data_IF_889022492477
#
_entry.id   IF_889022492477
#
_cell.length_a   1.000
_cell.length_b   1.000
_cell.length_c   1.000
_cell.angle_alpha   90.00
_cell.angle_beta   90.00
_cell.angle_gamma   90.00
#
_symmetry.space_group_name_H-M   'P 1'
#
loop_
_entity.id
_entity.type
_entity.pdbx_description
1 polymer ?
#
# COMPACT_ATOMS: atom_id res chain seq x y z
N UNK A 1 11.99 -2.38 8.07
CA UNK A 1 11.30 -3.21 7.37
C UNK A 1 10.03 -2.80 7.68
N UNK A 2 9.49 -2.18 7.14
CA UNK A 2 7.29 -2.24 7.79
C UNK A 2 6.80 -3.08 6.71
N UNK A 3 5.99 -4.06 7.73
CA UNK A 3 5.09 -5.26 7.28
C UNK A 3 3.49 -4.37 7.16
N UNK A 4 3.25 -5.02 5.86
CA UNK A 4 1.59 -4.15 5.86
C UNK A 4 0.99 -5.48 5.83
N UNK A 5 -0.20 -5.35 7.33
CA UNK A 5 -0.94 -6.54 7.20
C UNK A 5 -2.36 -6.32 6.69
N UNK A 6 -3.19 -7.39 6.45
CA UNK A 6 -4.56 -7.67 6.16
C UNK A 6 -5.44 -7.91 7.81
N UNK A 7 -6.41 -7.33 8.14
CA UNK A 7 -6.93 -7.48 9.36
C UNK A 7 -8.11 -9.00 8.81
N UNK A 8 -8.21 -10.16 9.87
CA UNK A 8 -8.67 -11.08 9.64
C UNK A 8 -7.73 -12.39 8.94
N UNK A 9 -6.42 -11.59 8.36
CA UNK A 9 -5.52 -12.67 7.89
C UNK A 9 -5.02 -13.11 8.80
N UNK A 10 -4.57 -14.91 8.42
CA UNK A 10 -3.86 -15.69 9.60
C UNK A 10 -2.55 -15.32 10.18
N UNK A 11 -2.22 -14.34 10.60
CA UNK A 11 -1.10 -13.80 10.91
C UNK A 11 -0.24 -13.68 9.38
N UNK A 12 -0.85 -13.19 8.39
CA UNK A 12 0.32 -12.98 6.85
C UNK A 12 0.14 -11.54 6.52
N UNK A 13 1.10 -11.50 6.89
CA UNK A 13 1.44 -10.03 5.88
C UNK A 13 1.24 -10.09 4.30
N UNK A 14 0.93 -9.09 3.95
CA UNK A 14 0.43 -9.05 2.61
C UNK A 14 1.78 -8.44 1.53
N UNK A 15 2.93 -7.59 2.71
CA UNK A 15 3.44 -6.64 1.06
C UNK A 15 4.58 -6.31 2.78
N UNK A 16 5.69 -5.98 2.55
CA UNK A 16 7.21 -4.64 3.03
C UNK A 16 7.23 -4.22 2.09
N UNK A 17 7.50 -2.89 3.04
CA UNK A 17 8.60 -1.72 2.39
C UNK A 17 9.80 -1.72 3.19
N UNK A 18 10.70 -1.57 2.32
CA UNK A 18 12.14 -1.88 2.71
C UNK A 18 12.95 -0.35 3.61
N UNK A 19 13.51 -0.44 4.14
CA UNK A 19 14.41 0.88 4.80
C UNK A 19 14.20 1.78 3.48
N UNK A 20 15.40 1.54 2.50
CA UNK A 20 15.64 2.36 1.09
C UNK A 20 14.13 2.86 0.61
N UNK A 21 13.25 2.40 1.04
CA UNK A 21 11.85 3.10 0.35
C UNK A 21 11.25 4.10 1.58
N UNK A 22 11.89 4.08 2.60
CA UNK A 22 11.04 4.89 3.34
C UNK A 22 11.37 6.53 3.26
N UNK A 23 12.35 7.18 2.63
CA UNK A 23 12.28 8.81 1.89
C UNK A 23 11.58 8.65 0.99
N UNK A 24 10.87 7.51 0.42
CA UNK A 24 10.23 7.43 -0.99
C UNK A 24 8.47 7.41 -0.10
N UNK A 25 8.33 6.88 1.00
CA UNK A 25 6.86 6.71 1.22
C UNK A 25 6.73 8.61 2.78
N UNK A 26 7.91 8.49 2.84
CA UNK A 26 7.78 10.62 3.50
C UNK A 26 7.38 11.46 2.33
N UNK A 27 8.03 11.29 1.26
CA UNK A 27 7.56 12.22 -0.14
C UNK A 27 6.39 11.94 -0.48
N UNK A 28 5.74 10.91 -0.46
CA UNK A 28 4.30 10.96 -1.04
C UNK A 28 3.64 11.18 0.23
N UNK A 29 3.79 10.66 1.54
CA UNK A 29 3.29 11.70 2.73
C UNK A 29 2.91 12.95 2.82
N UNK A 30 4.14 13.56 2.25
CA UNK A 30 3.94 15.00 1.76
C UNK A 30 2.76 15.38 0.90
N UNK A 31 3.03 14.55 -0.34
CA UNK A 31 2.66 15.31 -1.39
C UNK A 31 1.01 14.73 -1.66
N UNK A 32 0.89 13.97 -1.41
CA UNK A 32 -0.44 13.22 -1.34
C UNK A 32 -1.48 13.00 0.14
N UNK A 33 -2.65 13.17 -0.70
CA UNK A 33 -3.82 12.80 0.62
C UNK A 33 -4.33 11.65 0.83
N UNK A 34 -3.56 10.50 -0.14
CA UNK A 34 -3.93 9.56 -0.30
C UNK A 34 -4.42 8.21 1.24
N UNK A 35 -5.32 8.44 1.81
CA UNK A 35 -5.16 7.62 3.47
C UNK A 35 -4.73 6.66 3.57
N UNK A 36 -4.57 5.81 2.17
CA UNK A 36 -3.38 4.80 2.61
C UNK A 36 -1.83 4.69 3.30
N UNK A 37 -1.81 5.75 2.02
CA UNK A 37 -0.24 6.08 2.46
C UNK A 37 -0.06 7.33 3.51
N UNK A 38 -0.75 8.11 4.10
CA UNK A 38 -0.77 8.34 5.21
C UNK A 38 -1.19 7.57 6.42
N UNK A 39 -1.46 6.44 6.85
CA UNK A 39 -1.98 5.36 7.55
C UNK A 39 -0.45 4.89 7.55
N UNK A 40 0.00 4.50 6.34
CA UNK A 40 1.37 4.13 6.32
C UNK A 40 2.60 4.39 7.05
N UNK A 41 2.97 5.81 7.02
CA UNK A 41 3.92 6.59 6.95
C UNK A 41 3.49 6.46 8.69
N UNK A 42 2.22 7.10 9.14
CA UNK A 42 2.04 7.57 10.82
C UNK A 42 2.34 6.07 11.43
N UNK A 43 1.67 5.18 10.62
CA UNK A 43 2.02 3.33 11.52
C UNK A 43 3.68 3.08 11.23
N UNK A 44 4.96 3.54 10.51
CA UNK A 44 5.18 3.15 10.13
C UNK A 44 6.59 1.79 10.63
N UNK A 45 6.67 2.54 12.07
CA UNK A 45 7.16 1.52 13.21
C UNK A 45 5.99 0.44 13.86
N UNK A 46 4.78 0.41 13.91
CA UNK A 46 3.93 -0.36 14.38
C UNK A 46 2.85 -1.20 13.20
N UNK A 47 3.64 -1.40 12.25
CA UNK A 47 3.29 -2.49 11.40
C UNK A 47 1.29 -2.07 10.98
N UNK A 48 1.24 -1.12 10.13
CA UNK A 48 -0.45 -0.92 10.17
C UNK A 48 -1.09 -2.25 9.73
N UNK A 49 -2.28 -2.24 10.50
CA UNK A 49 -3.00 -3.15 9.65
C UNK A 49 -4.54 -2.62 9.08
N UNK A 50 -4.82 -3.11 7.84
CA UNK A 50 -5.89 -2.72 7.14
C UNK A 50 -6.94 -3.96 6.87
N UNK A 51 -8.17 -3.12 6.13
CA UNK A 51 -9.42 -3.61 6.13
C UNK A 51 -9.76 -3.79 4.91
N UNK A 52 -10.01 -4.85 4.43
CA UNK A 52 -9.75 -5.27 2.61
C UNK A 52 -10.76 -3.78 1.86
N UNK A 53 -11.73 -3.48 2.32
CA UNK A 53 -12.10 -1.94 2.09
C UNK A 53 -11.48 -1.19 1.90
N UNK A 54 -10.32 -0.67 3.06
CA UNK A 54 -9.36 0.38 2.82
C UNK A 54 -8.14 -0.12 1.63
N UNK A 55 -8.21 -1.08 1.48
CA UNK A 55 -7.57 -1.53 0.31
C UNK A 55 -7.89 -1.75 -0.98
N UNK A 56 -9.06 -1.43 -1.22
CA UNK A 56 -10.07 -1.36 -2.54
C UNK A 56 -10.02 -0.15 -2.61
N UNK A 57 -10.19 0.51 -1.91
CA UNK A 57 -10.27 2.19 -1.91
C UNK A 57 -8.62 2.40 -2.45
N UNK A 58 -7.79 1.90 -1.53
CA UNK A 58 -5.78 2.24 -2.10
C UNK A 58 -5.81 1.63 -3.44
N UNK A 59 -6.02 1.25 -3.74
CA UNK A 59 -6.22 0.39 -5.11
C UNK A 59 -6.61 1.64 -6.26
N UNK A 60 -7.74 2.15 -6.23
CA UNK A 60 -8.14 3.12 -7.28
C UNK A 60 -7.32 4.11 -6.99
N UNK A 61 -7.23 4.85 -5.77
CA UNK A 61 -6.41 5.91 -5.36
C UNK A 61 -4.99 5.93 -5.86
N UNK A 62 -4.34 5.18 -5.59
CA UNK A 62 -2.94 4.41 -6.31
C UNK A 62 -2.81 4.44 -7.38
N UNK A 63 -3.55 3.71 -8.07
CA UNK A 63 -4.03 3.60 -10.06
C UNK A 63 -4.07 4.83 -10.31
N UNK A 64 -4.88 6.03 -9.92
CA UNK A 64 -5.14 7.08 -10.59
C UNK A 64 -4.03 8.11 -10.36
N UNK A 65 -2.89 8.29 -9.27
CA UNK A 65 -1.88 8.70 -8.96
C UNK A 65 -1.16 8.24 -10.01
N UNK A 66 -0.48 7.02 -10.12
CA UNK A 66 0.47 6.34 -11.38
C UNK A 66 0.15 6.91 -12.79
N UNK A 67 -1.35 6.65 -13.10
CA UNK A 67 -1.59 7.72 -14.28
C UNK A 67 -0.97 9.33 -14.35
N UNK A 68 -1.39 10.01 -13.27
CA UNK A 68 -0.61 11.48 -13.13
C UNK A 68 0.72 11.55 -13.11
N UNK A 69 1.20 10.58 -12.70
CA UNK A 69 2.83 10.50 -12.64
C UNK A 69 3.43 10.17 -13.60
N UNK A 70 2.68 9.26 -14.79
CA UNK A 70 3.20 8.96 -15.83
C UNK A 70 3.52 9.71 -16.91
N UNK A 71 1.57 10.88 -16.90
CA UNK A 71 1.51 12.18 -17.89
C UNK A 71 2.92 12.82 -17.44
N UNK A 72 3.01 12.80 -16.16
CA UNK A 72 4.32 14.35 -16.15
C UNK A 72 5.05 13.37 -16.30
N UNK A 73 5.70 12.31 -16.76
CA UNK A 73 7.02 11.37 -17.24
C UNK A 73 8.09 12.07 -16.31
N UNK A 74 7.62 11.45 -14.83
CA UNK A 74 8.42 11.08 -13.54
C UNK A 74 8.92 9.51 -13.78
N UNK A 75 9.43 9.50 -14.57
CA UNK A 75 10.29 7.86 -14.20
C UNK A 75 11.40 7.98 -13.20
N UNK A 76 10.58 8.31 -11.88
CA UNK A 76 11.55 8.41 -11.00
C UNK A 76 11.34 7.02 -9.58
N UNK A 77 12.15 6.89 -9.30
CA UNK A 77 11.61 5.43 -7.85
C UNK A 77 10.72 5.84 -6.81
N UNK A 78 9.64 7.07 -7.16
CA UNK A 78 8.36 7.35 -6.45
C UNK A 78 7.43 6.51 -7.48
N UNK A 79 7.35 6.73 -9.15
CA UNK A 79 6.35 6.04 -9.20
C UNK A 79 6.51 4.08 -9.37
N UNK A 80 8.11 3.73 -9.23
CA UNK A 80 8.29 2.24 -9.37
C UNK A 80 7.67 2.20 -7.81
N UNK A 81 8.05 2.80 -6.58
CA UNK A 81 7.35 2.32 -5.27
C UNK A 81 5.48 2.64 -5.50
N UNK A 82 5.37 3.49 -6.18
CA UNK A 82 3.43 3.25 -5.71
C UNK A 82 3.38 1.83 -7.47
N UNK A 83 3.70 1.40 -7.97
CA UNK A 83 3.61 0.28 -8.92
C UNK A 83 3.79 -1.03 -7.61
N UNK A 84 4.55 -0.85 -7.28
CA UNK A 84 5.30 -1.90 -5.76
C UNK A 84 3.97 -1.73 -5.00
N UNK A 85 3.58 -1.04 -4.85
CA UNK A 85 2.70 -0.76 -3.32
C UNK A 85 1.28 -0.92 -4.18
N UNK A 86 0.98 -0.88 -5.57
CA UNK A 86 -0.81 -0.93 -6.49
C UNK A 86 -0.48 -2.69 -6.15
N UNK A 87 0.19 -3.47 -6.77
CA UNK A 87 0.83 -4.68 -6.88
C UNK A 87 0.60 -5.54 -5.53
N UNK A 88 1.00 -5.18 -4.26
CA UNK A 88 0.42 -5.35 -3.70
C UNK A 88 -0.94 -5.60 -2.60
N UNK A 89 -0.90 -5.22 -3.26
CA UNK A 89 -2.52 -4.15 -2.77
C UNK A 89 -3.54 -5.24 -3.74
N UNK A 90 -3.04 -5.25 -5.04
CA UNK A 90 -3.95 -6.20 -5.96
C UNK A 90 -4.06 -7.31 -5.22
N UNK A 91 -2.73 -7.86 -5.37
CA UNK A 91 -2.43 -9.11 -5.01
C UNK A 91 -3.56 -9.57 -4.18
N UNK A 92 -3.43 -8.54 -2.67
CA UNK A 92 -4.25 -8.87 -1.48
C UNK A 92 -6.08 -8.91 -1.93
N UNK A 93 -6.33 -7.84 -2.93
CA UNK A 93 -7.73 -7.22 -3.11
C UNK A 93 -8.68 -8.60 -3.78
N UNK A 94 -7.55 -9.60 -4.82
CA UNK A 94 -7.51 -10.40 -5.60
C UNK A 94 -7.82 -11.89 -5.16
N UNK A 95 -7.14 -12.03 -4.30
CA UNK A 95 -6.65 -13.37 -3.50
C UNK A 95 -7.64 -13.23 -1.99
N UNK A 96 -8.26 -12.22 -1.87
CA UNK A 96 -8.95 -11.90 -0.84
C UNK A 96 -9.79 -13.55 -0.25
N UNK A 97 -10.57 -14.20 -0.83
CA UNK A 97 -11.02 -15.21 0.12
C UNK A 97 -9.88 -16.60 0.83
N UNK A 98 -8.75 -16.16 -0.28
CA UNK A 98 -7.61 -16.84 0.20
C UNK A 98 -7.44 -16.06 1.45
N UNK A 99 -7.03 -15.27 1.57
CA UNK A 99 -6.58 -14.52 2.50
C UNK A 99 -7.03 -13.93 3.99
N UNK A 100 -8.68 -14.12 3.67
CA UNK A 100 -9.33 -13.98 4.86
C UNK A 100 -9.52 -15.47 5.74
N UNK A 101 -9.62 -15.25 6.83
CA UNK A 101 -10.01 -16.37 7.82
C UNK A 101 -11.53 -16.80 7.76
N UNK A 102 -12.36 -17.48 7.34
CA UNK A 102 -13.57 -18.31 7.65
C UNK A 102 -13.32 -18.53 8.61
N UNK A 103 -13.52 -17.11 9.53
CA UNK A 103 -14.45 -17.32 11.39
C UNK A 103 -15.59 -17.30 11.29
N UNK A 104 -16.42 -18.80 11.51
CA UNK A 104 -17.84 -19.11 11.97
C UNK A 104 -18.34 -17.83 12.92
#
# INVERSE_FOLDING_TARGET
MLSIHLKNAQNKGIGYITYEEEVILAKLYDKTEIKFIKKLWENYYNNPVFYLEELEIAYEELFSLSLEMTQKATASSEINFVYKIITIISYAVYHKENLQCLSD
#
